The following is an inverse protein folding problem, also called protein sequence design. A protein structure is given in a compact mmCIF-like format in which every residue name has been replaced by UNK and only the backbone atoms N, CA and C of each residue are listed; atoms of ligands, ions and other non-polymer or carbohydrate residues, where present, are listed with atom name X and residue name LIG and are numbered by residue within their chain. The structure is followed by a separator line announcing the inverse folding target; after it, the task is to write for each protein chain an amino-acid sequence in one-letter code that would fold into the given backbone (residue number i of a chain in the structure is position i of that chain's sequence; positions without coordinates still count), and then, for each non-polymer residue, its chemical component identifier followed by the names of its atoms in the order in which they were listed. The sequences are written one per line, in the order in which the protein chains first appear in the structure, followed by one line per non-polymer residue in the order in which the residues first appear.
data_IF_179162697086
#
_entry.id   IF_179162697086
#
_cell.length_a   1.000
_cell.length_b   1.000
_cell.length_c   1.000
_cell.angle_alpha   90.00
_cell.angle_beta   90.00
_cell.angle_gamma   90.00
#
_symmetry.space_group_name_H-M   'P 1'
#
loop_
_entity.id
_entity.type
_entity.pdbx_description
1 polymer ?
#
# COMPACT_ATOMS: atom_id res chain seq x y z
N UNK A 1 27.08 18.64 -5.12
CA UNK A 1 25.81 20.04 -4.55
C UNK A 1 25.00 19.14 -4.18
N UNK A 2 24.35 19.67 -2.89
CA UNK A 2 23.11 19.73 -1.99
C UNK A 2 22.33 19.99 -3.09
N UNK A 3 21.15 19.60 -3.13
CA UNK A 3 19.95 19.99 -3.79
C UNK A 3 19.27 20.81 -3.25
N UNK A 4 19.17 22.36 -3.87
CA UNK A 4 18.88 23.62 -3.37
C UNK A 4 16.87 23.34 -2.85
N UNK A 5 16.06 22.29 -3.01
CA UNK A 5 14.55 22.33 -3.20
C UNK A 5 14.31 21.66 -2.06
N UNK A 6 13.16 21.22 -1.73
CA UNK A 6 12.29 19.97 -0.95
C UNK A 6 11.64 18.97 -1.41
N UNK A 7 11.03 17.79 -1.37
CA UNK A 7 10.54 16.77 -1.06
C UNK A 7 10.61 16.51 -2.70
N UNK A 8 9.88 15.47 -3.41
CA UNK A 8 9.78 14.78 -4.42
C UNK A 8 10.57 15.56 -5.68
N UNK A 9 10.99 16.84 -5.47
CA UNK A 9 11.39 17.48 -6.64
C UNK A 9 12.16 18.14 -5.94
N UNK A 10 13.25 17.81 -5.29
CA UNK A 10 14.05 19.13 -4.23
C UNK A 10 15.41 19.60 -5.19
N UNK A 11 15.40 18.48 -6.18
CA UNK A 11 16.36 18.93 -7.28
C UNK A 11 15.86 19.95 -8.82
N UNK A 12 14.35 20.83 -8.67
CA UNK A 12 13.99 20.79 -9.59
C UNK A 12 14.71 22.37 -10.26
N UNK A 13 15.42 22.82 -9.43
CA UNK A 13 15.58 24.14 -9.37
C UNK A 13 16.95 23.93 -9.54
N UNK A 14 17.68 23.18 -9.39
CA UNK A 14 19.34 22.92 -10.25
C UNK A 14 18.70 22.03 -11.42
N UNK A 15 17.92 21.27 -11.95
CA UNK A 15 17.69 21.30 -13.10
C UNK A 15 17.16 22.37 -14.12
N UNK A 16 16.92 23.26 -13.84
CA UNK A 16 16.57 24.27 -14.62
C UNK A 16 17.57 24.92 -15.06
N UNK A 17 18.90 24.86 -14.02
CA UNK A 17 19.98 25.88 -14.14
C UNK A 17 20.98 24.61 -14.86
N UNK A 18 21.09 23.53 -14.48
CA UNK A 18 21.63 22.53 -15.26
C UNK A 18 21.57 22.50 -17.07
N UNK A 19 19.95 22.36 -17.13
CA UNK A 19 19.48 22.19 -18.64
C UNK A 19 19.78 20.79 -19.37
N UNK A 20 19.81 19.12 -18.11
CA UNK A 20 19.97 18.08 -19.05
C UNK A 20 19.18 18.28 -19.83
N UNK A 21 19.67 16.90 -20.84
CA UNK A 21 19.14 16.73 -22.57
C UNK A 21 18.39 15.57 -21.98
N UNK A 22 18.88 14.62 -20.73
CA UNK A 22 17.93 13.47 -20.64
C UNK A 22 17.89 13.19 -18.93
N UNK A 23 16.53 12.99 -18.50
CA UNK A 23 16.59 12.79 -16.74
C UNK A 23 16.36 11.13 -16.85
N UNK A 24 16.83 10.47 -16.35
CA UNK A 24 16.98 8.88 -16.26
C UNK A 24 16.71 8.81 -14.50
N UNK A 25 15.36 7.45 -14.53
CA UNK A 25 15.18 7.31 -13.10
C UNK A 25 14.63 5.86 -13.55
N UNK A 26 14.89 4.94 -12.58
CA UNK A 26 14.35 3.53 -12.31
C UNK A 26 12.61 3.66 -11.77
N UNK A 27 12.01 2.25 -12.40
CA UNK A 27 10.63 2.13 -12.25
C UNK A 27 10.04 2.89 -10.52
N UNK A 28 10.75 2.17 -9.29
CA UNK A 28 10.27 2.76 -8.33
C UNK A 28 11.07 4.09 -8.10
N UNK A 29 11.65 4.78 -8.62
CA UNK A 29 11.84 6.36 -8.90
C UNK A 29 11.28 7.32 -9.67
N UNK A 30 10.66 6.60 -10.56
CA UNK A 30 9.50 7.46 -11.17
C UNK A 30 8.13 8.10 -10.34
N UNK A 31 8.04 9.27 -10.99
CA UNK A 31 6.35 9.92 -10.84
C UNK A 31 6.16 10.88 -11.76
N UNK A 32 4.37 10.82 -11.75
CA UNK A 32 3.62 11.52 -12.89
C UNK A 32 4.42 13.09 -12.50
N UNK A 33 5.01 13.71 -11.36
CA UNK A 33 5.42 15.01 -11.20
C UNK A 33 7.04 15.00 -11.67
N UNK A 34 7.66 14.31 -12.38
CA UNK A 34 9.02 13.99 -12.39
C UNK A 34 8.75 14.10 -14.30
N UNK A 35 8.04 13.01 -14.66
CA UNK A 35 7.76 13.15 -16.12
C UNK A 35 6.98 14.55 -16.48
N UNK A 36 6.47 15.06 -15.45
CA UNK A 36 5.49 16.58 -16.11
C UNK A 36 6.77 17.35 -16.41
N UNK A 37 7.30 17.65 -15.68
CA UNK A 37 8.44 18.73 -14.93
C UNK A 37 9.34 18.47 -16.21
N UNK A 38 9.63 17.27 -16.54
CA UNK A 38 10.03 17.24 -17.38
C UNK A 38 9.90 17.74 -19.24
N UNK A 39 8.82 17.36 -19.04
CA UNK A 39 7.82 17.81 -20.46
C UNK A 39 8.13 19.25 -20.61
N UNK A 40 7.52 19.53 -19.20
CA UNK A 40 7.65 21.17 -19.48
C UNK A 40 9.05 22.07 -19.64
N UNK A 41 10.12 21.28 -19.07
CA UNK A 41 11.50 21.87 -19.61
C UNK A 41 12.11 20.88 -21.28
N UNK A 42 11.41 20.54 -21.66
CA UNK A 42 11.84 20.16 -23.07
C UNK A 42 12.91 18.22 -22.47
N UNK A 43 13.02 18.47 -21.22
CA UNK A 43 14.07 17.16 -21.33
C UNK A 43 13.31 15.59 -21.22
N UNK A 44 14.43 14.69 -22.02
CA UNK A 44 13.82 13.71 -22.38
C UNK A 44 13.73 13.36 -20.62
N UNK A 45 12.69 12.44 -20.85
CA UNK A 45 12.54 11.53 -19.83
C UNK A 45 12.45 9.87 -19.77
N UNK A 46 13.30 9.18 -19.08
CA UNK A 46 13.54 7.61 -19.44
C UNK A 46 13.55 6.78 -18.03
N UNK A 47 12.55 6.13 -17.89
CA UNK A 47 12.58 5.17 -17.08
C UNK A 47 13.19 3.77 -17.36
N UNK A 48 14.01 3.10 -16.65
CA UNK A 48 14.90 2.19 -17.20
C UNK A 48 14.12 0.95 -15.94
N UNK A 49 14.08 -0.12 -16.55
CA UNK A 49 13.54 -1.22 -15.37
C UNK A 49 14.94 -2.36 -14.83
N UNK A 50 14.20 -2.89 -13.38
CA UNK A 50 15.11 -3.41 -12.96
C UNK A 50 15.39 -4.43 -13.84
N UNK A 51 16.18 -4.96 -14.56
CA UNK A 51 16.21 -6.81 -15.07
C UNK A 51 17.27 -7.33 -14.59
N UNK A 52 17.42 -7.90 -13.55
CA UNK A 52 18.94 -8.61 -12.85
C UNK A 52 19.26 -9.03 -14.15
N UNK A 53 20.53 -8.86 -14.52
CA UNK A 53 21.25 -9.83 -15.79
C UNK A 53 21.71 -11.26 -15.25
N UNK A 54 21.23 -12.02 -15.43
CA UNK A 54 21.05 -13.55 -16.11
C UNK A 54 22.51 -14.24 -15.59
N UNK A 55 23.67 -13.60 -15.50
CA UNK A 55 25.00 -14.31 -15.39
C UNK A 55 25.92 -13.10 -14.41
N UNK A 56 25.38 -12.08 -13.54
CA UNK A 56 26.12 -11.42 -12.39
C UNK A 56 26.12 -12.58 -11.52
N UNK A 57 27.32 -12.53 -10.86
CA UNK A 57 27.38 -13.67 -9.29
C UNK A 57 26.86 -12.97 -8.07
N UNK A 58 25.59 -13.59 -7.66
CA UNK A 58 24.41 -12.83 -6.89
C UNK A 58 25.93 -12.30 -5.58
N UNK A 59 26.60 -11.33 -5.14
CA UNK A 59 27.67 -10.56 -4.47
C UNK A 59 27.36 -11.81 -3.27
N UNK A 60 27.96 -12.23 -2.57
CA UNK A 60 27.62 -12.83 -1.74
C UNK A 60 27.34 -12.67 -0.49
N UNK A 61 25.97 -12.27 -0.07
CA UNK A 61 25.34 -11.79 1.07
C UNK A 61 25.02 -12.12 2.22
N UNK A 62 25.79 -13.80 1.85
CA UNK A 62 26.03 -14.46 2.81
C UNK A 62 26.16 -14.01 4.27
N UNK A 63 26.83 -12.93 4.72
CA UNK A 63 26.69 -12.60 5.75
C UNK A 63 25.84 -11.01 6.30
N UNK A 64 25.11 -10.71 5.33
CA UNK A 64 23.97 -9.69 5.25
C UNK A 64 23.00 -10.17 5.08
N UNK A 65 22.08 -11.07 5.12
CA UNK A 65 20.74 -12.07 4.96
C UNK A 65 20.56 -12.12 6.22
N UNK A 66 21.16 -11.96 7.40
CA UNK A 66 20.80 -12.44 8.77
C UNK A 66 19.68 -11.27 9.22
N UNK A 67 19.31 -10.41 8.76
CA UNK A 67 18.10 -9.30 9.23
C UNK A 67 17.22 -9.02 8.10
N UNK A 68 16.29 -9.66 8.02
CA UNK A 68 14.71 -9.95 7.13
C UNK A 68 14.36 -8.25 7.94
N UNK A 69 14.40 -7.43 6.99
CA UNK A 69 14.13 -5.40 7.65
C UNK A 69 12.25 -5.80 7.55
N UNK A 70 12.09 -4.64 8.97
CA UNK A 70 10.46 -4.62 8.77
C UNK A 70 9.55 -4.70 7.64
N UNK A 71 8.68 -5.28 7.89
CA UNK A 71 7.95 -5.50 6.83
C UNK A 71 6.86 -4.27 6.14
N UNK A 72 6.79 -4.35 5.08
CA UNK A 72 5.21 -3.33 4.84
C UNK A 72 3.98 -3.80 4.93
N UNK A 73 3.11 -3.24 4.77
CA UNK A 73 1.79 -3.89 4.31
C UNK A 73 0.66 -3.02 2.94
N UNK A 74 0.29 -3.50 2.13
CA UNK A 74 -0.78 -2.99 1.69
C UNK A 74 -2.33 -3.17 1.42
N UNK A 75 -3.51 -2.38 1.82
CA UNK A 75 -4.68 -2.58 1.83
C UNK A 75 -4.94 -3.64 0.78
N UNK A 76 -5.55 -4.29 0.67
CA UNK A 76 -6.58 -5.08 -0.74
C UNK A 76 -7.93 -4.62 -0.48
N UNK A 77 -8.54 -5.04 0.46
CA UNK A 77 -10.48 -4.31 0.39
C UNK A 77 -10.74 -4.39 1.78
N UNK A 78 -11.37 -3.08 1.87
CA UNK A 78 -12.42 -2.90 3.19
C UNK A 78 -11.60 -2.16 4.59
N UNK A 79 -10.76 -2.04 3.99
CA UNK A 79 -9.99 -1.23 5.37
C UNK A 79 -10.59 0.52 5.31
N UNK A 80 -10.48 0.62 6.78
CA UNK A 80 -11.39 1.72 7.85
C UNK A 80 -12.58 1.14 8.48
N UNK A 81 -12.82 -0.49 8.27
CA UNK A 81 -13.62 -1.27 9.01
C UNK A 81 -13.05 -1.35 10.87
N UNK A 82 -11.77 -1.38 10.40
CA UNK A 82 -10.97 -1.28 12.19
C UNK A 82 -11.24 -0.35 12.31
N UNK A 83 -11.75 0.93 12.22
CA UNK A 83 -11.90 1.89 12.86
C UNK A 83 -13.68 1.85 13.17
N UNK A 84 -13.59 1.97 15.19
CA UNK A 84 -15.18 1.83 15.67
C UNK A 84 -16.23 2.67 15.02
N UNK A 85 -15.95 3.84 14.71
CA UNK A 85 -17.04 4.74 14.39
C UNK A 85 -17.19 4.29 12.93
N UNK A 86 -16.53 3.69 12.48
CA UNK A 86 -17.25 3.21 10.82
C UNK A 86 -18.14 1.50 10.96
N UNK A 87 -17.43 0.71 11.61
CA UNK A 87 -17.68 -0.94 11.87
C UNK A 87 -18.71 -0.64 13.33
N UNK A 88 -19.49 0.34 13.99
CA UNK A 88 -20.41 0.75 14.24
C UNK A 88 -21.75 0.52 13.40
N UNK A 89 -21.56 0.75 11.99
CA UNK A 89 -23.32 0.91 11.24
C UNK A 89 -22.82 -0.44 10.54
N UNK A 90 -21.99 -1.27 10.42
CA UNK A 90 -21.73 -2.58 9.66
C UNK A 90 -20.67 -3.50 10.14
N UNK A 91 -21.08 -5.28 10.09
CA UNK A 91 -19.40 -5.70 10.83
C UNK A 91 -18.66 -6.26 9.77
N UNK A 92 -17.70 -6.56 9.65
CA UNK A 92 -17.15 -6.46 7.83
C UNK A 92 -15.37 -6.77 7.84
N UNK A 93 -15.10 -7.41 7.27
CA UNK A 93 -13.95 -8.09 6.78
C UNK A 93 -12.74 -6.56 6.38
N UNK A 94 -11.21 -6.32 6.77
CA UNK A 94 -10.42 -5.91 6.32
C UNK A 94 -9.75 -7.20 5.30
N UNK A 95 -8.79 -6.80 4.37
CA UNK A 95 -8.04 -7.74 4.04
C UNK A 95 -6.60 -7.11 3.52
N UNK A 96 -5.63 -7.43 3.66
CA UNK A 96 -4.27 -7.04 4.01
C UNK A 96 -3.14 -7.86 3.03
N UNK A 97 -2.10 -7.58 2.96
CA UNK A 97 -0.79 -8.21 2.10
C UNK A 97 0.49 -7.62 3.06
N UNK A 98 0.57 -8.80 3.51
CA UNK A 98 2.48 -8.02 4.04
C UNK A 98 3.08 -8.47 3.03
N UNK A 99 3.96 -7.12 3.07
CA UNK A 99 5.13 -7.31 1.71
C UNK A 99 6.86 -7.26 2.54
N UNK A 100 7.50 -7.95 1.43
CA UNK A 100 8.60 -8.15 1.75
C UNK A 100 9.62 -6.85 0.92
N UNK A 101 10.30 -6.31 2.11
CA UNK A 101 11.06 -4.74 1.63
C UNK A 101 12.00 -4.69 0.97
N UNK A 102 11.47 -5.08 -0.27
CA UNK A 102 12.58 -5.15 -1.51
C UNK A 102 12.83 -4.09 -1.79
N UNK A 103 11.81 -2.86 -1.59
CA UNK A 103 12.41 -1.20 -2.27
C UNK A 103 11.90 -0.37 -0.85
N UNK A 104 12.61 1.15 -0.29
CA UNK A 104 12.00 1.69 0.32
C UNK A 104 11.10 2.43 0.07
N UNK A 105 10.01 2.12 0.08
CA UNK A 105 8.84 3.22 0.26
C UNK A 105 8.79 4.66 1.33
N UNK A 106 8.32 5.73 0.37
CA UNK A 106 8.10 7.16 1.00
C UNK A 106 7.15 7.28 2.08
N UNK A 107 7.51 8.25 2.65
CA UNK A 107 6.87 8.32 3.92
C UNK A 107 5.55 8.63 3.77
N UNK A 108 4.37 8.79 4.91
CA UNK A 108 3.03 9.46 4.76
C UNK A 108 2.43 8.59 3.40
N UNK A 109 2.90 7.86 2.70
CA UNK A 109 2.20 6.88 1.46
C UNK A 109 1.19 6.13 1.52
N UNK A 110 0.39 5.91 2.68
CA UNK A 110 -0.43 4.96 3.00
C UNK A 110 0.27 3.75 3.34
N UNK A 111 1.59 3.46 3.05
CA UNK A 111 2.20 2.04 3.41
C UNK A 111 2.35 1.91 4.72
N UNK A 112 1.50 2.04 5.73
CA UNK A 112 1.65 2.15 6.96
C UNK A 112 2.88 2.17 7.64
N UNK A 113 3.30 3.41 7.22
CA UNK A 113 4.98 3.36 7.25
C UNK A 113 5.08 4.41 8.87
N UNK A 114 3.85 5.00 9.66
CA UNK A 114 4.04 5.44 11.35
C UNK A 114 4.17 3.73 12.20
N UNK A 115 3.07 3.47 11.87
CA UNK A 115 3.54 1.96 12.87
C UNK A 115 4.51 1.27 12.31
N UNK A 116 5.12 1.05 11.14
CA UNK A 116 5.81 0.43 10.96
C UNK A 116 7.36 0.92 11.47
N UNK A 117 7.31 2.55 12.05
CA UNK A 117 7.88 2.93 12.99
C UNK A 117 7.97 3.05 14.12
N UNK A 118 7.13 2.64 14.85
CA UNK A 118 6.65 2.11 16.08
C UNK A 118 7.17 0.42 16.56
N UNK A 119 7.17 0.19 15.07
CA UNK A 119 7.65 -1.92 14.94
C UNK A 119 9.33 -1.56 14.97
N UNK A 120 9.51 -0.74 14.51
CA UNK A 120 10.78 -0.58 14.36
C UNK A 120 11.39 -0.37 15.85
N UNK A 121 11.06 0.47 16.48
CA UNK A 121 11.22 0.87 18.08
C UNK A 121 11.73 0.30 18.82
N UNK A 122 10.32 -0.50 18.59
CA UNK A 122 9.79 -1.76 19.84
C UNK A 122 10.53 -3.01 19.60
N UNK A 123 11.43 -3.10 18.53
CA UNK A 123 11.96 -4.64 17.87
C UNK A 123 13.22 -4.52 16.89
N UNK A 124 13.05 -2.98 16.91
CA UNK A 124 14.54 -2.79 16.24
C UNK A 124 14.37 -3.47 14.53
N UNK A 125 15.23 -4.14 13.52
CA UNK A 125 15.41 -4.31 12.73
C UNK A 125 14.22 -5.25 11.77
N UNK A 126 13.75 -5.86 12.56
CA UNK A 126 13.40 -7.45 12.42
C UNK A 126 11.79 -7.75 13.37
N UNK A 127 11.23 -8.27 12.83
CA UNK A 127 9.87 -9.52 13.68
C UNK A 127 10.45 -9.90 14.68
N UNK A 128 10.37 -9.85 15.84
CA UNK A 128 10.62 -11.00 16.99
C UNK A 128 10.24 -12.81 16.25
N UNK A 129 11.04 -13.69 17.05
CA UNK A 129 10.68 -15.30 16.80
C UNK A 129 9.04 -15.16 17.82
N UNK A 130 7.97 -15.24 17.45
CA UNK A 130 6.54 -15.86 18.31
C UNK A 130 5.51 -15.38 17.25
N UNK A 131 4.48 -15.48 17.57
CA UNK A 131 3.14 -16.09 16.95
C UNK A 131 3.07 -14.93 16.27
N UNK A 132 2.65 -14.88 14.74
CA UNK A 132 2.38 -13.33 14.36
C UNK A 132 1.17 -12.30 14.24
N UNK A 133 -0.13 -13.09 15.06
CA UNK A 133 -0.58 -12.48 15.33
C UNK A 133 -0.90 -11.64 17.10
N UNK A 134 0.25 -12.36 18.10
CA UNK A 134 0.68 -11.59 19.04
C UNK A 134 1.47 -10.69 19.08
N UNK A 135 1.86 -10.70 17.59
CA UNK A 135 3.19 -9.65 17.33
C UNK A 135 2.39 -8.81 17.04
N UNK A 136 0.97 -8.53 16.73
CA UNK A 136 -0.11 -7.93 15.53
C UNK A 136 -0.53 -7.66 16.76
N UNK A 137 -0.88 -7.76 17.80
CA UNK A 137 -1.94 -7.24 19.12
C UNK A 137 -0.90 -6.40 19.96
N UNK A 138 0.65 -6.78 20.35
CA UNK A 138 1.50 -5.95 20.76
C UNK A 138 2.07 -4.86 20.05
N UNK A 139 2.08 -5.00 19.34
CA UNK A 139 2.17 -3.22 18.01
C UNK A 139 0.87 -2.95 18.08
N UNK A 140 -0.05 -2.94 17.40
CA UNK A 140 -1.38 -2.70 17.94
C UNK A 140 -1.66 -1.62 19.13
N UNK A 141 -1.10 -2.44 20.06
CA UNK A 141 -1.07 -1.57 22.02
C UNK A 141 -0.03 -0.58 21.74
N UNK A 142 0.91 -0.82 21.31
CA UNK A 142 2.35 -0.17 21.45
C UNK A 142 2.25 1.32 20.35
N UNK A 143 1.84 1.13 19.14
CA UNK A 143 1.16 2.21 18.50
C UNK A 143 -0.05 3.35 18.90
N UNK A 144 -0.59 2.57 19.69
CA UNK A 144 -1.84 3.39 20.79
C UNK A 144 -1.30 3.61 21.72
N UNK A 145 -0.59 4.85 22.42
CA UNK A 145 -0.23 5.29 23.65
C UNK A 145 -1.71 5.28 24.48
N UNK A 146 -1.34 5.21 26.02
CA UNK A 146 -2.85 5.51 26.75
C UNK A 146 -3.13 6.98 26.85
N UNK A 147 -4.59 6.92 26.45
CA UNK A 147 -4.59 8.21 26.77
C UNK A 147 -4.54 8.96 25.27
N UNK A 148 -4.37 8.58 24.23
CA UNK A 148 -4.94 8.67 22.91
C UNK A 148 -6.21 8.91 22.22
N UNK A 149 -6.38 10.03 21.79
CA UNK A 149 -7.58 10.50 21.25
C UNK A 149 -8.15 10.22 20.08
N UNK A 150 -7.49 9.57 19.36
CA UNK A 150 -7.03 9.26 17.32
C UNK A 150 -6.88 7.79 17.84
N UNK A 151 -7.29 6.84 18.05
CA UNK A 151 -6.91 5.44 17.71
C UNK A 151 -6.69 5.09 16.59
N UNK A 152 -5.07 4.31 16.83
CA UNK A 152 -5.31 4.33 14.71
C UNK A 152 -6.09 2.64 14.71
N UNK A 153 -5.76 2.23 13.44
CA UNK A 153 -6.81 1.20 13.20
C UNK A 153 -5.79 0.11 13.44
N UNK A 154 -5.92 -1.39 13.39
CA UNK A 154 -5.21 -2.42 14.25
C UNK A 154 -5.05 -3.11 12.54
N UNK A 155 -5.75 -2.50 11.51
CA UNK A 155 -5.08 -3.17 9.90
C UNK A 155 -3.42 -3.18 9.87
N UNK A 156 -2.72 -2.30 10.36
CA UNK A 156 -1.37 -1.61 10.10
C UNK A 156 -0.64 -2.74 10.58
N UNK A 157 -0.67 -2.96 11.89
CA UNK A 157 0.09 -3.31 13.19
C UNK A 157 -0.33 -4.90 12.60
N UNK A 158 -1.64 -5.40 11.72
CA UNK A 158 -1.88 -6.57 11.07
C UNK A 158 -0.96 -7.08 10.03
N UNK A 159 -1.25 -6.21 9.21
CA UNK A 159 -0.51 -6.35 7.84
C UNK A 159 0.84 -6.73 7.83
N UNK A 160 2.22 -5.55 9.00
CA UNK A 160 2.98 -5.18 9.37
C UNK A 160 3.45 -6.82 9.84
N UNK A 161 2.69 -7.66 10.70
CA UNK A 161 3.34 -8.48 11.50
C UNK A 161 3.16 -10.10 10.99
N UNK A 162 1.90 -9.98 10.25
CA UNK A 162 1.24 -11.22 9.84
C UNK A 162 1.21 -11.63 8.52
N UNK A 163 2.16 -12.52 7.96
CA UNK A 163 2.84 -13.35 6.51
C UNK A 163 1.50 -13.04 5.42
N UNK A 164 1.83 -12.84 4.42
CA UNK A 164 0.67 -13.78 3.59
C UNK A 164 -0.33 -12.46 3.15
N UNK A 165 -1.84 -12.93 2.26
CA UNK A 165 -2.68 -12.39 2.77
C UNK A 165 -3.61 -12.56 3.57
N UNK A 166 -4.10 -11.47 4.54
CA UNK A 166 -5.00 -11.72 5.91
C UNK A 166 -6.10 -10.99 5.35
N UNK A 167 -7.71 -11.76 5.71
CA UNK A 167 -8.84 -11.33 5.89
C UNK A 167 -9.32 -11.51 7.35
N UNK A 168 -9.70 -10.28 7.77
CA UNK A 168 -9.75 -10.36 9.22
C UNK A 168 -11.28 -9.38 9.49
N UNK A 169 -11.74 -10.39 10.60
CA UNK A 169 -13.55 -9.61 10.74
C UNK A 169 -13.31 -8.99 11.52
N UNK A 170 -14.22 -7.64 11.63
CA UNK A 170 -14.83 -7.02 12.88
C UNK A 170 -16.02 -6.63 13.33
N UNK A 171 -16.41 -7.03 14.41
CA UNK A 171 -17.53 -6.76 14.93
C UNK A 171 -17.88 -5.60 15.08
N UNK A 172 -18.60 -4.98 15.42
CA UNK A 172 -19.81 -3.23 15.07
C UNK A 172 -18.70 -3.19 16.53
N UNK A 173 -18.13 -1.88 16.13
CA UNK A 173 -17.36 -1.10 17.08
C UNK A 173 -16.20 -1.55 17.95
N UNK A 174 -15.56 -2.60 17.24
CA UNK A 174 -14.70 -3.32 18.16
C UNK A 174 -13.27 -2.58 17.04
N UNK A 175 -11.88 -2.04 17.66
CA UNK A 175 -10.65 -2.03 17.28
C UNK A 175 -9.81 -3.46 17.14
N UNK A 176 -10.46 -4.83 17.42
CA UNK A 176 -10.02 -5.87 17.19
C UNK A 176 -10.66 -6.84 16.49
N UNK A 177 -10.22 -7.39 14.93
CA UNK A 177 -10.95 -8.67 14.86
C UNK A 177 -11.10 -9.80 15.92
N UNK A 178 -12.21 -10.60 15.86
CA UNK A 178 -12.73 -11.61 16.16
C UNK A 178 -12.50 -13.10 15.52
N UNK A 179 -12.43 -12.94 14.25
CA UNK A 179 -11.58 -13.70 13.15
C UNK A 179 -10.98 -13.33 12.29
N UNK A 180 -9.48 -14.19 12.00
CA UNK A 180 -8.70 -14.35 10.86
C UNK A 180 -8.83 -15.33 9.67
N UNK A 181 -8.72 -15.06 8.73
CA UNK A 181 -8.50 -16.29 7.59
C UNK A 181 -6.85 -16.12 6.84
N UNK A 182 -6.43 -16.80 6.48
CA UNK A 182 -4.63 -16.37 5.56
C UNK A 182 -5.09 -17.44 4.48
N UNK A 183 -4.67 -16.77 3.40
CA UNK A 183 -3.68 -17.12 2.34
C UNK A 183 -2.30 -17.14 2.24
N UNK A 184 -1.36 -18.34 2.13
CA UNK A 184 -0.16 -18.29 2.52
C UNK A 184 0.61 -19.15 1.47
N UNK A 185 -0.43 -19.90 0.43
CA UNK A 185 0.04 -20.35 -0.45
C UNK A 185 0.66 -19.99 -1.27
N UNK A 186 2.02 -20.72 -2.14
CA UNK A 186 2.56 -19.77 -3.34
C UNK A 186 1.40 -19.22 -4.40
N UNK A 187 0.67 -20.09 -4.50
CA UNK A 187 -0.32 -20.49 -6.37
C UNK A 187 -0.83 -19.00 -5.97
N UNK A 188 -1.42 -18.72 -4.68
CA UNK A 188 -2.68 -17.65 -4.89
C UNK A 188 -1.81 -16.10 -4.21
N UNK A 189 -0.71 -16.64 -3.83
CA UNK A 189 0.29 -15.30 -3.41
C UNK A 189 0.72 -14.95 -4.90
N UNK A 190 1.39 -15.66 -5.84
CA UNK A 190 1.64 -15.31 -6.93
C UNK A 190 0.82 -14.73 -8.08
N UNK A 191 -0.44 -15.57 -7.92
CA UNK A 191 -0.98 -14.79 -9.03
C UNK A 191 -2.03 -13.50 -8.57
N UNK A 192 -1.92 -12.97 -7.37
CA UNK A 192 -2.16 -11.72 -6.93
C UNK A 192 -0.78 -11.14 -7.54
N UNK A 193 0.25 -11.15 -7.69
CA UNK A 193 1.45 -10.68 -7.23
C UNK A 193 1.90 -10.63 -9.14
N UNK A 194 2.07 -11.47 -9.78
CA UNK A 194 1.74 -11.20 -10.78
C UNK A 194 0.91 -10.06 -12.20
N UNK A 195 -0.12 -9.72 -11.24
CA UNK A 195 -0.86 -8.71 -11.65
C UNK A 195 -1.30 -7.44 -11.08
N UNK A 196 -0.12 -7.24 -9.90
CA UNK A 196 -0.59 -6.09 -8.81
C UNK A 196 0.55 -4.95 -9.17
N UNK A 197 0.29 -3.61 -10.01
CA UNK A 197 1.41 -3.01 -9.83
C UNK A 197 1.13 -1.69 -9.05
N UNK A 198 2.32 -1.26 -8.65
CA UNK A 198 2.26 -0.09 -8.29
C UNK A 198 2.80 1.01 -8.77
N UNK A 199 2.45 2.81 -8.86
CA UNK A 199 2.66 3.66 -9.47
C UNK A 199 3.00 4.69 -8.13
N UNK A 200 3.99 5.39 -8.16
CA UNK A 200 4.36 6.04 -7.38
C UNK A 200 3.42 7.61 -7.20
N UNK A 201 2.62 7.70 -6.46
CA UNK A 201 2.52 9.63 -6.55
C UNK A 201 2.99 10.90 -6.32
N UNK A 202 2.63 11.48 -5.10
CA UNK A 202 2.99 12.31 -4.55
C UNK A 202 2.79 12.37 -3.40
N UNK A 203 3.80 12.00 -1.82
CA UNK A 203 3.45 12.40 -0.65
C UNK A 203 1.79 13.23 -0.40
N UNK A 204 1.42 12.56 0.60
CA UNK A 204 0.42 13.22 1.06
C UNK A 204 0.48 14.96 1.93
N UNK A 205 0.11 16.08 1.24
CA UNK A 205 0.34 17.45 2.16
C UNK A 205 0.32 17.51 3.14
N UNK A 206 0.60 18.14 3.68
CA UNK A 206 0.42 19.29 5.32
C UNK A 206 -0.63 19.84 5.38
N UNK A 207 -1.35 18.98 6.47
CA UNK A 207 -2.34 19.74 7.13
C UNK A 207 -3.84 18.78 6.03
N UNK A 208 -3.21 17.34 5.56
CA UNK A 208 -4.66 16.60 5.27
C UNK A 208 -5.41 15.98 5.91
N UNK A 209 -6.53 16.26 6.26
CA UNK A 209 -7.76 15.78 7.12
C UNK A 209 -8.62 14.78 5.62
N UNK A 210 -8.54 13.96 6.21
CA UNK A 210 -9.30 12.75 5.27
C UNK A 210 -10.84 13.41 5.67
N UNK A 211 -10.79 12.83 7.05
CA UNK A 211 -11.75 12.97 8.29
C UNK A 211 -12.80 14.13 8.07
N UNK A 212 -12.53 15.54 7.86
CA UNK A 212 -13.14 16.82 7.26
C UNK A 212 -14.00 16.76 6.61
N UNK A 213 -14.72 15.69 6.18
CA UNK A 213 -15.66 15.53 5.05
C UNK A 213 -16.60 13.88 5.16
N UNK A 214 -17.07 13.55 5.96
CA UNK A 214 -17.56 12.29 5.59
C UNK A 214 -18.68 11.91 5.71
N UNK A 215 -19.51 10.77 5.53
CA UNK A 215 -20.81 10.20 4.86
C UNK A 215 -20.74 8.59 5.52
N UNK A 216 -20.37 8.78 6.41
CA UNK A 216 -20.27 7.05 7.13
C UNK A 216 -21.55 6.54 7.64
N UNK A 217 -22.66 5.78 7.15
CA UNK A 217 -23.47 5.11 7.11
C UNK A 217 -23.70 3.90 7.23
N UNK A 218 -24.76 2.87 7.54
CA UNK A 218 -24.97 1.76 7.20
C UNK A 218 -24.77 0.87 5.73
N UNK A 219 -25.30 2.33 4.76
CA UNK A 219 -25.58 1.75 3.80
C UNK A 219 -23.81 1.44 2.93
N UNK A 220 -23.58 2.63 3.25
CA UNK A 220 -21.87 2.86 2.80
C UNK A 220 -20.95 1.81 3.23
N UNK A 221 -21.34 1.64 4.73
CA UNK A 221 -20.15 0.58 5.46
C UNK A 221 -20.70 -0.72 4.88
N UNK A 222 -21.86 -1.06 4.73
CA UNK A 222 -22.16 -2.21 4.37
C UNK A 222 -21.85 -2.83 2.84
N UNK A 223 -21.72 -1.75 2.01
CA UNK A 223 -20.88 -1.64 0.39
C UNK A 223 -19.78 -2.01 0.53
N UNK A 224 -18.65 -1.63 1.55
CA UNK A 224 -17.59 -1.71 1.95
C UNK A 224 -16.86 -3.22 2.75
N UNK A 225 -17.99 -3.78 3.39
CA UNK A 225 -18.20 -5.09 3.66
C UNK A 225 -18.23 -6.31 2.74
N UNK A 226 -19.20 -5.69 2.00
CA UNK A 226 -19.98 -6.70 0.85
C UNK A 226 -18.83 -6.63 -0.78
N UNK A 227 -17.88 -5.66 -0.55
CA UNK A 227 -16.85 -5.54 -1.25
C UNK A 227 -15.67 -6.51 -1.17
N UNK A 228 -15.58 -6.64 -0.11
CA UNK A 228 -13.95 -6.65 0.71
C UNK A 228 -15.19 -8.62 0.61
N UNK A 229 -15.56 -8.99 1.20
CA UNK A 229 -16.08 -10.47 0.69
C UNK A 229 -15.96 -10.84 -0.82
N UNK A 230 -16.67 -9.70 -1.29
CA UNK A 230 -16.30 -10.24 -2.76
C UNK A 230 -15.28 -10.23 -3.42
N UNK A 231 -14.29 -9.59 -3.03
CA UNK A 231 -12.90 -9.58 -3.18
C UNK A 231 -11.86 -10.69 -2.86
N UNK A 232 -11.84 -11.05 -1.87
CA UNK A 232 -11.88 -12.57 -0.56
C UNK A 232 -12.10 -13.67 -1.97
N UNK A 233 -13.53 -13.54 -2.20
CA UNK A 233 -14.01 -14.54 -2.83
C UNK A 233 -13.14 -14.74 -3.98
N UNK A 234 -13.03 -13.50 -4.70
CA UNK A 234 -12.19 -13.78 -6.13
C UNK A 234 -10.78 -14.07 -5.84
N UNK A 235 -10.76 -13.71 -4.58
CA UNK A 235 -8.95 -14.43 -4.03
C UNK A 235 -8.78 -15.45 -4.13
N UNK A 236 -9.13 -16.40 -3.47
CA UNK A 236 -9.34 -18.02 -2.95
C UNK A 236 -9.98 -18.81 -4.11
N UNK A 237 -10.68 -18.08 -5.22
CA UNK A 237 -11.03 -18.50 -6.37
C UNK A 237 -10.06 -18.73 -7.48
N UNK A 238 -9.31 -17.66 -7.30
CA UNK A 238 -8.02 -17.23 -8.57
C UNK A 238 -9.01 -16.31 -9.75
N UNK A 239 -9.89 -15.76 -9.60
CA UNK A 239 -11.34 -15.14 -10.28
C UNK A 239 -10.91 -14.04 -10.44
N UNK A 240 -10.01 -13.51 -11.53
CA UNK A 240 -9.78 -11.99 -11.81
C UNK A 240 -10.81 -10.93 -12.08
N UNK A 241 -12.13 -11.23 -12.40
CA UNK A 241 -13.33 -10.54 -12.72
C UNK A 241 -13.70 -10.55 -11.54
N UNK A 242 -13.63 -11.16 -10.86
CA UNK A 242 -14.47 -10.99 -9.46
C UNK A 242 -13.83 -10.40 -8.32
N UNK A 243 -12.46 -10.68 -8.44
CA UNK A 243 -11.18 -10.31 -7.37
C UNK A 243 -11.60 -8.77 -7.85
N UNK A 244 -11.50 -8.02 -8.94
CA UNK A 244 -11.42 -6.94 -9.32
C UNK A 244 -12.66 -6.01 -9.12
N UNK A 245 -13.35 -7.03 -9.68
CA UNK A 245 -14.71 -6.20 -8.95
C UNK A 245 -14.94 -5.98 -7.35
N UNK A 246 -14.66 -6.69 -6.45
CA UNK A 246 -14.28 -6.29 -5.77
C UNK A 246 -13.36 -5.46 -4.50
N UNK A 247 -12.36 -5.42 -5.37
CA UNK A 247 -11.51 -4.36 -5.11
C UNK A 247 -11.37 -3.14 -5.29
N UNK A 248 -12.03 -2.72 -6.49
CA UNK A 248 -12.72 -1.35 -6.92
C UNK A 248 -13.97 -1.12 -6.78
N UNK A 249 -14.37 -1.75 -6.26
CA UNK A 249 -16.04 -1.30 -5.34
C UNK A 249 -15.43 -1.14 -3.48
N UNK A 250 -14.75 -1.87 -3.01
CA UNK A 250 -13.71 -1.39 -2.11
C UNK A 250 -13.39 -0.40 -1.85
N UNK A 251 -12.73 0.44 -2.52
CA UNK A 251 -11.79 1.99 -3.40
C UNK A 251 -13.02 2.62 -3.60
N UNK A 252 -14.09 2.81 -4.10
CA UNK A 252 -15.64 3.30 -4.36
C UNK A 252 -16.11 3.54 -3.39
N UNK A 253 -16.56 2.64 -2.38
CA UNK A 253 -17.42 2.25 -1.28
C UNK A 253 -16.12 3.43 -0.02
N UNK A 254 -14.81 3.61 -0.27
CA UNK A 254 -14.39 4.03 1.04
C UNK A 254 -14.26 5.46 0.39
N UNK A 255 -13.97 5.73 -1.21
CA UNK A 255 -14.13 7.18 -1.76
C UNK A 255 -15.40 8.06 -0.86
N UNK A 256 -16.67 6.95 -1.24
CA UNK A 256 -17.61 7.74 -0.67
C UNK A 256 -18.03 8.00 0.52
N UNK A 257 -17.29 6.96 2.04
CA UNK A 257 -17.54 7.07 3.07
C UNK A 257 -16.58 9.01 3.40
N UNK A 258 -15.04 8.70 2.26
CA UNK A 258 -14.50 9.94 2.82
C UNK A 258 -14.04 10.47 1.33
N UNK A 259 -14.89 11.20 1.02
CA UNK A 259 -14.57 12.17 -0.52
C UNK A 259 -13.13 12.22 -0.22
N UNK A 260 -12.49 13.47 0.60
CA UNK A 260 -11.28 14.12 0.41
C UNK A 260 -10.29 12.95 0.25
N UNK A 261 -10.42 11.58 0.38
CA UNK A 261 -9.30 10.34 -0.75
C UNK A 261 -9.11 10.97 -1.59
N UNK A 262 -9.62 11.34 -2.81
CA UNK A 262 -9.66 11.62 -3.63
C UNK A 262 -9.60 13.33 -4.15
N UNK A 263 -8.83 13.84 -5.20
CA UNK A 263 -9.02 14.89 -5.40
C UNK A 263 -8.80 15.08 -7.26
N UNK A 264 -8.68 16.21 -7.79
CA UNK A 264 -8.57 15.95 -9.29
C UNK A 264 -7.22 15.70 -10.01
N UNK A 265 -6.33 15.74 -9.20
CA UNK A 265 -5.07 15.39 -9.53
C UNK A 265 -4.80 13.75 -9.79
N UNK A 266 -5.29 13.07 -8.34
CA UNK A 266 -5.46 11.64 -8.78
C UNK A 266 -6.01 11.19 -9.52
N UNK A 267 -7.56 11.84 -10.06
CA UNK A 267 -8.36 11.75 -10.99
C UNK A 267 -8.11 11.30 -12.17
N UNK A 268 -7.02 12.40 -12.70
CA UNK A 268 -6.17 12.42 -13.61
C UNK A 268 -5.35 11.33 -14.12
N UNK A 269 -5.28 11.35 -13.11
CA UNK A 269 -3.76 9.96 -12.75
C UNK A 269 -4.96 8.93 -13.37
N UNK A 270 -5.50 8.00 -12.54
CA UNK A 270 -6.57 7.38 -12.74
C UNK A 270 -7.11 7.11 -14.44
N UNK A 271 -7.45 8.48 -14.84
CA UNK A 271 -7.36 8.14 -16.22
C UNK A 271 -6.59 7.66 -17.03
N UNK A 272 -5.79 8.52 -16.64
CA UNK A 272 -4.54 7.84 -17.85
C UNK A 272 -3.99 6.28 -17.43
N UNK A 273 -4.81 5.10 -16.77
CA UNK A 273 -4.32 4.42 -17.02
C UNK A 273 -5.62 3.13 -16.44
N UNK A 274 -6.83 4.29 -16.91
CA UNK A 274 -8.01 3.06 -16.70
C UNK A 274 -8.40 2.46 -18.03
N UNK A 275 -7.83 2.48 -19.12
CA UNK A 275 -7.56 1.55 -20.48
C UNK A 275 -6.48 0.52 -20.22
N UNK A 276 -5.71 0.55 -19.63
CA UNK A 276 -4.72 0.19 -18.95
C UNK A 276 -4.84 -1.26 -18.15
N UNK A 277 -5.52 -0.92 -16.60
CA UNK A 277 -6.04 -1.45 -15.38
C UNK A 277 -7.00 -2.02 -15.39
N UNK A 278 -8.02 -3.27 -14.76
CA UNK A 278 -9.15 -3.45 -14.79
C UNK A 278 -9.23 -3.12 -13.77
N UNK A 279 -8.70 -2.42 -12.25
CA UNK A 279 -8.62 -2.03 -11.54
C UNK A 279 -7.98 -1.37 -10.45
N UNK A 280 -8.37 -0.36 -9.69
CA UNK A 280 -7.11 0.51 -8.95
C UNK A 280 -7.61 1.07 -7.16
N UNK A 281 -6.23 0.91 -6.78
CA UNK A 281 -6.82 1.71 -5.28
C UNK A 281 -5.59 2.86 -4.87
N UNK A 282 -6.22 3.66 -4.13
CA UNK A 282 -5.00 4.37 -3.26
C UNK A 282 -4.61 3.39 -2.15
N UNK A 283 -3.67 2.94 -2.04
CA UNK A 283 -2.61 2.14 -0.60
C UNK A 283 -2.97 2.48 0.46
N UNK A 284 -3.16 3.87 0.57
CA UNK A 284 -3.91 3.84 1.65
C UNK A 284 -4.75 5.34 2.07
N UNK A 285 -5.07 6.10 2.89
CA UNK A 285 -6.23 6.94 3.49
C UNK A 285 -6.32 8.04 2.35
N UNK A 286 -5.74 7.92 1.05
CA UNK A 286 -6.10 9.27 0.07
C UNK A 286 -5.18 10.75 0.25
N UNK A 287 -5.42 11.49 -0.72
CA UNK A 287 -4.36 12.57 -0.53
C UNK A 287 -3.49 12.31 -1.22
N UNK A 288 -2.63 10.83 -1.61
CA UNK A 288 -1.37 10.68 -2.31
C UNK A 288 -1.07 9.68 -2.05
N UNK A 289 0.56 9.30 -2.01
CA UNK A 289 1.16 7.97 -1.91
C UNK A 289 1.34 7.20 -3.19
N UNK A 290 0.84 5.97 -2.80
CA UNK A 290 0.67 4.98 -3.93
C UNK A 290 -0.25 4.82 -4.42
N UNK A 291 -0.75 4.56 -5.89
CA UNK A 291 -1.36 4.28 -6.92
C UNK A 291 -1.65 2.34 -6.89
N UNK A 292 -2.11 1.27 -6.50
CA UNK A 292 -2.24 0.29 -6.70
C UNK A 292 -3.06 0.16 -7.95
N UNK A 293 -2.49 -1.16 -8.88
CA UNK A 293 -3.38 -1.10 -10.60
C UNK A 293 -3.46 -2.67 -10.90
N UNK A 294 -4.20 -3.35 -11.22
CA UNK A 294 -4.54 -4.59 -10.68
C UNK A 294 -4.81 -4.98 -12.43
N UNK A 295 -3.54 -5.63 -13.40
CA UNK A 295 -4.24 -6.09 -14.61
C UNK A 295 -3.17 -7.34 -14.95
N UNK A 296 -3.83 -8.10 -16.37
CA UNK A 296 -3.23 -9.28 -16.59
C UNK A 296 -2.05 -8.68 -17.45
N UNK A 297 -1.84 -7.47 -18.00
CA UNK A 297 -0.80 -6.98 -18.83
C UNK A 297 -0.14 -6.02 -18.19
N UNK A 298 1.22 -6.30 -18.74
CA UNK A 298 1.94 -5.15 -18.15
C UNK A 298 1.42 -3.45 -18.20
N UNK A 299 1.82 -2.60 -17.51
CA UNK A 299 1.46 -1.51 -17.23
C UNK A 299 2.75 -1.05 -17.02
N UNK A 300 3.18 -0.36 -17.96
CA UNK A 300 4.48 1.15 -17.79
C UNK A 300 4.74 1.54 -17.34
N UNK A 301 5.90 1.97 -16.57
CA UNK A 301 6.14 3.08 -15.84
C UNK A 301 5.94 2.51 -14.20
N UNK A 302 4.92 1.30 -13.77
CA UNK A 302 4.64 0.91 -12.51
C UNK A 302 5.76 -0.33 -12.11
N UNK A 303 6.24 -0.29 -10.84
CA UNK A 303 6.69 -1.40 -10.26
C UNK A 303 5.79 -2.62 -9.60
N UNK A 304 6.74 -3.60 -9.56
CA UNK A 304 5.95 -4.53 -8.82
C UNK A 304 6.28 -5.09 -6.89
N UNK A 305 5.36 -5.77 -6.70
CA UNK A 305 5.98 -5.93 -5.04
C UNK A 305 5.42 -7.26 -4.76
N UNK A 306 6.40 -7.69 -3.94
CA UNK A 306 6.36 -9.04 -3.54
C UNK A 306 5.80 -9.20 -1.99
N UNK A 307 4.78 -9.82 -1.88
CA UNK A 307 4.33 -10.52 -0.73
C UNK A 307 4.76 -11.38 0.12
N UNK A 308 5.41 -11.04 1.19
CA UNK A 308 6.14 -11.59 2.28
C UNK A 308 5.11 -13.36 2.73
N UNK A 309 6.30 -14.44 2.41
CA UNK A 309 5.03 -15.48 2.59
C UNK A 309 5.69 -15.88 4.10
N UNK A 310 4.94 -17.10 4.58
CA UNK A 310 5.00 -17.82 6.18
C UNK A 310 6.57 -18.20 5.86
N UNK A 311 7.03 -17.86 6.58
CA UNK A 311 8.56 -19.33 6.52
C UNK A 311 8.05 -20.51 7.38
N UNK A 312 8.18 -21.02 5.77
CA UNK A 312 8.11 -22.89 6.65
C UNK A 312 9.61 -22.75 7.65
N UNK A 313 9.59 -22.93 8.48
CA UNK A 313 10.47 -24.14 9.17
C UNK A 313 10.85 -25.01 9.32
N UNK A 314 11.72 -25.52 8.22
CA UNK A 314 12.15 -26.98 7.53
C UNK A 314 13.24 -27.43 9.12
#
# INVERSE_FOLDING_TARGET
TVNKGSGLLDFAEDMKELGPDIFIVNEDGHSPEKEKLCKELGIEYKVLKRIPHANLPARSTTSLRAIKPMPYRIDLAGTWIDQPYVSKYYPGAAITASLEPTIEFNERSGMATSTRKKAIELWNDHLPLEKPEKLAKTLFRYDNDPGTTEVSGSQDSIGITMPGINKFFYDKGKYWPSRFETISDLKTIKWLEDRLYMLTLWPRPDGYNVLSDTCINTENVKKLADAAELAWEGLINMDFEKFTDGFLNSFRSQVRMFPKMMNPEIQKIIDQYHDKAKAWKLSGAGGGGYLILISEKEIPNAFRIKIRVKDFWI
#
